data_IF_932796312603
#
_entry.id   IF_932796312603
#
_cell.length_a   1.000
_cell.length_b   1.000
_cell.length_c   1.000
_cell.angle_alpha   90.00
_cell.angle_beta   90.00
_cell.angle_gamma   90.00
#
_symmetry.space_group_name_H-M   'P 1'
#
loop_
_entity.id
_entity.type
_entity.pdbx_description
1 polymer ?
#
# COMPACT_ATOMS: atom_id res chain seq x y z
N UNK A 1 -29.08 10.06 -13.39
CA UNK A 1 -27.70 10.94 -14.19
C UNK A 1 -26.57 10.20 -13.83
N UNK A 2 -26.28 9.61 -14.68
CA UNK A 2 -24.86 8.62 -14.06
C UNK A 2 -23.69 9.61 -14.88
N UNK A 3 -22.54 9.75 -13.97
CA UNK A 3 -21.07 10.24 -14.75
C UNK A 3 -21.17 9.86 -14.90
N UNK A 4 -20.56 9.50 -16.38
CA UNK A 4 -19.33 9.26 -17.21
C UNK A 4 -18.09 9.28 -16.38
N UNK A 5 -17.27 8.45 -15.55
CA UNK A 5 -16.05 8.59 -15.03
C UNK A 5 -14.94 8.76 -16.25
N UNK A 6 -14.52 9.93 -16.50
CA UNK A 6 -13.38 9.53 -17.83
C UNK A 6 -12.10 8.94 -17.65
N UNK A 7 -12.34 8.44 -18.98
CA UNK A 7 -11.52 7.49 -19.31
C UNK A 7 -10.13 8.43 -19.11
N UNK A 8 -9.68 7.77 -17.67
CA UNK A 8 -7.92 8.31 -17.31
C UNK A 8 -6.65 7.71 -18.34
N UNK A 9 -6.09 8.27 -18.81
CA UNK A 9 -4.74 7.89 -19.69
C UNK A 9 -3.72 7.50 -18.65
N UNK A 10 -4.19 5.90 -18.61
CA UNK A 10 -3.58 4.69 -17.90
C UNK A 10 -3.78 3.50 -18.16
N UNK A 11 -3.38 2.76 -18.17
CA UNK A 11 -3.05 1.69 -18.13
C UNK A 11 -4.71 0.58 -18.23
N UNK A 12 -5.64 -0.43 -18.62
CA UNK A 12 -6.90 -0.82 -18.50
C UNK A 12 -6.59 -1.45 -16.75
N UNK A 13 -5.50 -1.93 -16.23
CA UNK A 13 -5.20 -3.06 -15.04
C UNK A 13 -5.57 -1.44 -13.99
N UNK A 14 -5.30 -0.32 -14.05
CA UNK A 14 -4.49 0.93 -12.96
C UNK A 14 -6.29 1.59 -13.51
N UNK A 15 -6.73 2.04 -14.51
CA UNK A 15 -8.35 2.54 -14.59
C UNK A 15 -9.31 1.86 -14.49
N UNK A 16 -9.13 0.59 -13.94
CA UNK A 16 -10.81 -0.46 -14.02
C UNK A 16 -11.57 0.42 -12.41
N UNK A 17 -10.16 1.42 -10.94
CA UNK A 17 -11.05 1.29 -10.37
C UNK A 17 -10.76 3.25 -10.22
N UNK A 18 -11.35 3.86 -9.32
CA UNK A 18 -11.36 5.70 -9.17
C UNK A 18 -10.43 5.55 -8.63
N UNK A 19 -9.19 6.84 -8.21
CA UNK A 19 -7.85 6.69 -7.08
C UNK A 19 -8.75 6.83 -5.72
N UNK A 20 -9.73 6.96 -5.66
CA UNK A 20 -10.48 6.77 -3.67
C UNK A 20 -10.93 5.68 -3.91
N UNK A 21 -11.53 4.61 -5.05
CA UNK A 21 -11.86 3.06 -5.02
C UNK A 21 -10.83 2.30 -4.47
N UNK A 22 -9.14 2.54 -5.26
CA UNK A 22 -7.89 2.08 -4.77
C UNK A 22 -7.46 2.38 -3.31
N UNK A 23 -7.75 3.38 -2.98
CA UNK A 23 -8.02 3.71 -1.53
C UNK A 23 -8.90 2.95 -0.42
N UNK A 24 -9.91 3.21 -0.74
CA UNK A 24 -11.05 2.30 -0.02
C UNK A 24 -10.48 0.75 0.11
N UNK A 25 -10.08 -0.16 -1.19
CA UNK A 25 -9.28 -1.11 -1.02
C UNK A 25 -8.41 -1.16 -0.42
N UNK A 26 -7.41 -0.48 -0.61
CA UNK A 26 -6.31 -0.41 0.71
C UNK A 26 -6.95 -0.50 2.31
N UNK A 27 -7.35 -0.05 2.30
CA UNK A 27 -8.23 0.24 3.86
C UNK A 27 -8.69 -0.96 4.48
N UNK A 28 -9.63 -1.84 3.34
CA UNK A 28 -10.13 -3.12 3.78
C UNK A 28 -8.88 -4.18 3.92
N UNK A 29 -8.07 -4.17 2.95
CA UNK A 29 -6.49 -5.27 3.36
C UNK A 29 -5.87 -4.71 4.27
N UNK A 30 -6.07 -3.38 4.87
CA UNK A 30 -4.90 -3.35 6.33
C UNK A 30 -6.25 -3.31 7.80
N UNK A 31 -7.41 -3.43 7.82
CA UNK A 31 -8.70 -4.20 8.37
C UNK A 31 -8.34 -5.50 8.50
N UNK A 32 -8.07 -6.32 7.68
CA UNK A 32 -8.13 -7.68 7.21
C UNK A 32 -6.78 -8.10 8.12
N UNK A 33 -5.34 -7.05 7.37
CA UNK A 33 -3.97 -7.62 8.18
C UNK A 33 -4.54 -7.23 9.78
N UNK A 34 -5.13 -6.02 10.19
CA UNK A 34 -4.69 -6.05 12.18
C UNK A 34 -5.87 -7.05 12.51
N UNK A 35 -6.67 -7.82 11.98
CA UNK A 35 -7.61 -8.91 12.41
C UNK A 35 -6.78 -10.00 11.97
N UNK A 36 -5.69 -10.39 11.40
CA UNK A 36 -4.69 -11.71 11.23
C UNK A 36 -3.72 -11.51 12.27
N UNK A 37 -3.16 -10.26 12.35
CA UNK A 37 -2.01 -9.93 13.76
C UNK A 37 -2.52 -10.14 15.14
N UNK A 38 -4.15 -9.74 14.86
CA UNK A 38 -4.97 -10.53 15.98
C UNK A 38 -5.07 -11.50 16.49
N UNK A 39 -5.03 -12.79 15.50
CA UNK A 39 -5.14 -14.07 15.22
C UNK A 39 -3.82 -14.85 15.29
N UNK A 40 -2.61 -14.12 15.46
CA UNK A 40 -1.73 -14.52 15.27
C UNK A 40 -1.25 -15.31 14.00
N UNK A 41 -1.60 -14.83 12.99
CA UNK A 41 -1.50 -15.42 11.64
C UNK A 41 -0.35 -14.42 10.60
N UNK A 42 0.61 -13.93 11.82
CA UNK A 42 1.59 -12.91 10.41
C UNK A 42 1.82 -12.94 9.35
N UNK A 43 1.63 -14.33 8.41
CA UNK A 43 2.27 -14.31 7.44
C UNK A 43 1.01 -13.98 6.51
N UNK A 44 -0.41 -14.07 6.74
CA UNK A 44 -1.16 -13.57 5.42
C UNK A 44 -1.78 -11.89 6.26
N UNK A 45 -1.20 -11.60 7.59
CA UNK A 45 -1.31 -10.27 8.04
C UNK A 45 -0.08 -9.98 7.35
N UNK A 46 0.89 -9.85 6.85
CA UNK A 46 2.64 -9.21 6.03
C UNK A 46 1.65 -9.62 4.97
N UNK A 47 1.00 -10.49 4.41
CA UNK A 47 0.51 -9.98 2.62
C UNK A 47 -0.84 -8.76 2.63
N UNK A 48 -1.54 -8.79 3.62
CA UNK A 48 -2.75 -7.95 3.24
C UNK A 48 -1.67 -6.65 3.71
N UNK A 49 -0.63 -6.51 4.26
CA UNK A 49 -0.34 -5.65 4.70
C UNK A 49 0.37 -4.28 3.65
N UNK A 50 1.11 -5.70 2.50
CA UNK A 50 2.10 -5.70 1.42
C UNK A 50 0.72 -4.94 0.28
N UNK A 51 -0.41 -5.83 0.48
CA UNK A 51 -1.38 -5.48 -0.52
C UNK A 51 -2.01 -3.89 -0.38
N UNK A 52 -2.06 -3.73 1.15
CA UNK A 52 -3.11 -2.26 1.66
C UNK A 52 -2.52 -1.02 0.89
N UNK A 53 -1.05 -1.14 1.24
CA UNK A 53 0.13 -0.54 0.88
C UNK A 53 -0.11 -0.06 -1.04
N UNK A 54 0.12 -1.50 -1.65
CA UNK A 54 0.23 -1.44 -2.99
C UNK A 54 -1.76 -0.82 -3.94
N UNK A 55 -2.28 -1.15 -2.65
CA UNK A 55 -3.93 -1.22 -3.36
C UNK A 55 -4.01 0.89 -3.39
N UNK A 56 -3.15 1.45 -2.37
CA UNK A 56 -3.20 2.70 -2.26
C UNK A 56 -2.45 3.38 -3.18
N UNK A 57 -0.79 2.81 -3.28
CA UNK A 57 -0.42 3.52 -4.55
C UNK A 57 -1.04 3.18 -5.71
N UNK A 58 -1.63 2.24 -6.07
CA UNK A 58 -2.40 2.48 -7.37
C UNK A 58 -3.10 4.19 -7.81
N UNK A 59 -4.15 4.23 -6.37
CA UNK A 59 -4.61 5.69 -6.85
C UNK A 59 -4.00 6.59 -6.66
N UNK A 60 -2.67 6.61 -6.14
CA UNK A 60 -1.77 7.58 -6.48
C UNK A 60 -0.89 7.60 -8.08
N UNK A 61 -0.92 6.50 -8.36
CA UNK A 61 -0.54 6.19 -10.17
C UNK A 61 -1.61 6.82 -11.05
N UNK A 62 -2.72 7.00 -10.82
CA UNK A 62 -4.05 7.14 -10.96
C UNK A 62 -3.90 8.47 -11.39
N UNK A 63 -3.32 9.73 -10.31
CA UNK A 63 -3.16 10.39 -10.25
C UNK A 63 -1.81 10.84 -11.08
N UNK A 64 -0.62 10.57 -10.61
CA UNK A 64 0.43 10.90 -10.88
C UNK A 64 1.31 9.64 -11.51
N UNK A 65 1.54 9.56 -12.64
CA UNK A 65 2.07 8.31 -13.22
C UNK A 65 3.61 8.01 -12.82
N UNK A 66 4.16 7.02 -12.32
CA UNK A 66 5.48 6.22 -11.73
C UNK A 66 5.71 5.19 -12.71
N UNK A 67 7.03 4.95 -12.67
CA UNK A 67 7.56 3.59 -13.19
C UNK A 67 7.70 2.66 -12.59
N UNK A 68 6.84 2.42 -11.43
CA UNK A 68 7.12 1.24 -10.44
C UNK A 68 6.19 0.40 -10.17
N UNK A 69 6.57 -0.41 -12.02
CA UNK A 69 6.08 -1.83 -12.04
C UNK A 69 4.18 -1.68 -12.19
N UNK A 70 3.79 -2.85 -12.10
CA UNK A 70 2.53 -2.93 -12.37
C UNK A 70 1.34 -3.83 -11.50
N UNK A 71 2.41 -4.24 -10.23
CA UNK A 71 2.05 -5.02 -9.34
C UNK A 71 1.73 -4.39 -7.97
N UNK A 72 1.38 -4.40 -6.80
CA UNK A 72 1.46 -3.93 -5.40
C UNK A 72 2.54 -4.57 -4.84
N UNK A 73 3.63 -5.30 -5.19
CA UNK A 73 4.65 -5.87 -4.83
C UNK A 73 5.97 -5.02 -5.46
N UNK A 74 6.03 -4.61 -6.62
CA UNK A 74 6.99 -4.00 -7.56
C UNK A 74 6.55 -2.72 -7.14
N UNK A 75 5.47 -1.81 -6.62
CA UNK A 75 5.47 -0.96 -5.84
C UNK A 75 5.91 -0.14 -4.65
N UNK A 76 5.61 -1.43 -4.13
CA UNK A 76 6.07 -1.21 -2.78
C UNK A 76 7.90 -1.45 -2.88
N UNK A 77 8.55 -2.13 -3.44
CA UNK A 77 9.82 -2.15 -3.54
C UNK A 77 10.68 -0.86 -4.58
N UNK A 78 9.80 -0.62 -5.35
CA UNK A 78 9.98 0.63 -5.97
C UNK A 78 10.51 2.10 -5.22
N UNK A 79 9.38 2.16 -4.12
CA UNK A 79 9.50 3.18 -3.10
C UNK A 79 10.52 2.98 -2.18
N UNK A 80 11.16 2.14 -2.30
CA UNK A 80 12.88 2.04 -1.41
C UNK A 80 13.78 2.81 -2.09
N UNK A 81 13.79 2.72 -3.57
CA UNK A 81 15.08 3.71 -4.58
C UNK A 81 14.63 4.68 -4.91
N UNK A 82 13.16 5.44 -4.69
CA UNK A 82 12.57 6.55 -5.36
C UNK A 82 13.28 7.85 -4.55
N UNK A 83 14.24 8.62 -4.34
CA UNK A 83 14.82 9.29 -3.96
C UNK A 83 13.61 10.47 -4.30
N UNK A 84 13.21 10.67 -4.69
CA UNK A 84 11.89 11.91 -4.96
C UNK A 84 10.78 11.93 -3.57
N UNK A 85 10.87 10.60 -3.05
CA UNK A 85 9.81 10.24 -2.12
C UNK A 85 10.60 10.44 -0.47
N UNK A 86 9.31 11.02 0.51
CA UNK A 86 9.75 11.30 1.52
C UNK A 86 10.73 10.04 2.44
N UNK A 87 11.71 10.29 2.98
CA UNK A 87 12.61 9.60 3.98
C UNK A 87 11.70 8.29 4.56
N UNK A 88 10.54 8.96 5.42
CA UNK A 88 9.63 8.30 6.30
C UNK A 88 8.82 7.14 5.01
N UNK A 89 8.75 7.44 3.91
CA UNK A 89 8.09 6.36 3.19
C UNK A 89 9.04 5.49 2.35
N UNK A 90 10.13 5.85 2.07
CA UNK A 90 11.13 4.95 1.69
C UNK A 90 11.61 3.41 2.81
N UNK A 91 11.75 4.21 3.75
CA UNK A 91 12.20 4.07 5.20
C UNK A 91 10.74 2.80 5.24
N UNK A 92 9.40 2.94 5.38
CA UNK A 92 8.19 2.55 5.59
C UNK A 92 8.00 1.02 4.36
N UNK A 93 8.73 1.50 3.20
CA UNK A 93 8.37 0.94 1.99
C UNK A 93 9.75 -0.49 2.82
N UNK A 94 11.44 0.02 2.88
CA UNK A 94 12.21 -0.88 3.12
C UNK A 94 11.77 -2.18 4.43
N UNK A 95 11.28 -1.59 5.38
CA UNK A 95 10.53 -2.22 6.51
C UNK A 95 9.89 -3.42 6.04
N UNK A 96 8.28 -2.96 5.42
CA UNK A 96 7.75 -4.02 4.70
C UNK A 96 8.33 -5.15 3.90
N UNK A 97 8.86 -4.68 2.86
CA UNK A 97 10.21 -5.70 1.99
C UNK A 97 10.99 -6.78 2.57
N UNK A 98 11.45 -6.28 4.05
CA UNK A 98 12.50 -7.02 4.47
C UNK A 98 11.69 -8.09 5.71
N UNK A 99 9.80 -7.99 5.87
CA UNK A 99 9.70 -9.01 6.90
C UNK A 99 9.61 -10.05 5.70
N UNK A 100 10.57 -11.60 6.27
CA UNK A 100 10.28 -12.35 5.72
C UNK A 100 9.13 -13.71 6.09
N UNK A 101 8.71 -13.97 4.92
CA UNK A 101 7.48 -14.81 5.28
C UNK A 101 7.89 -16.15 5.11
N UNK A 102 8.68 -16.84 6.16
CA UNK A 102 9.16 -17.73 6.36
C UNK A 102 7.98 -19.12 6.23
N UNK A 103 8.07 -20.13 5.17
CA UNK A 103 7.45 -21.10 5.64
C UNK A 103 8.08 -22.44 6.85
N UNK A 104 8.11 -22.22 8.03
CA UNK A 104 8.65 -22.96 8.86
C UNK A 104 7.44 -23.84 9.28
N UNK A 105 7.94 -25.07 9.84
CA UNK A 105 6.64 -25.99 10.19
C UNK A 105 6.75 -25.82 12.01
N UNK A 106 5.29 -25.15 12.48
CA UNK A 106 5.19 -25.01 13.73
C UNK A 106 6.14 -24.78 14.75
N UNK A 107 6.40 -23.71 14.76
CA UNK A 107 7.53 -23.20 16.06
C UNK A 107 6.94 -21.35 15.85
N UNK A 108 6.21 -21.88 16.67
CA UNK A 108 5.24 -20.06 16.69
C UNK A 108 6.10 -19.40 17.59
N UNK A 109 7.28 -18.76 16.37
CA UNK A 109 7.98 -17.25 16.72
C UNK A 109 6.81 -16.27 17.12
N UNK A 110 6.34 -16.26 18.07
CA UNK A 110 5.60 -14.67 18.84
C UNK A 110 6.33 -13.64 18.39
N UNK A 111 5.53 -12.79 17.69
CA UNK A 111 6.22 -11.43 17.12
C UNK A 111 5.71 -10.78 18.56
N UNK A 112 6.84 -10.06 18.99
CA UNK A 112 6.99 -8.85 20.19
C UNK A 112 5.69 -7.86 19.33
N UNK A 113 4.64 -7.67 20.34
CA UNK A 113 3.96 -6.62 20.12
C UNK A 113 4.42 -5.48 19.47
N UNK A 114 5.06 -5.19 19.72
CA UNK A 114 5.52 -3.90 19.36
C UNK A 114 6.13 -4.12 18.10
N UNK A 115 6.37 -4.94 17.08
CA UNK A 115 7.05 -5.36 15.68
C UNK A 115 6.11 -5.17 15.10
N UNK A 116 4.88 -5.86 15.72
CA UNK A 116 3.93 -6.10 14.33
C UNK A 116 3.18 -5.01 14.44
N UNK A 117 2.75 -3.83 15.13
CA UNK A 117 3.12 -2.20 15.31
C UNK A 117 3.59 -1.76 14.23
N UNK A 118 5.07 -2.00 14.48
CA UNK A 118 5.79 -1.13 13.53
C UNK A 118 5.48 -1.59 12.11
N UNK A 119 4.85 -2.92 11.79
CA UNK A 119 4.33 -2.89 10.24
C UNK A 119 3.35 -2.48 9.71
N UNK A 120 2.12 -2.29 10.94
CA UNK A 120 1.44 -1.57 10.32
C UNK A 120 1.45 0.18 10.30
N UNK A 121 1.95 0.35 11.31
CA UNK A 121 2.89 1.72 10.87
C UNK A 121 3.41 2.18 9.50
N UNK A 122 4.10 1.72 9.11
CA UNK A 122 4.67 1.44 8.24
C UNK A 122 3.34 1.24 7.13
N UNK A 123 2.66 0.41 6.48
CA UNK A 123 1.88 0.17 5.92
C UNK A 123 0.84 1.59 5.65
N UNK A 124 0.60 1.96 6.74
CA UNK A 124 -0.12 3.36 7.23
C UNK A 124 0.71 4.66 6.41
N UNK A 125 2.21 4.37 6.69
CA UNK A 125 2.60 5.94 6.52
C UNK A 125 2.91 6.05 4.57
N UNK A 126 2.84 4.91 3.99
CA UNK A 126 2.99 4.39 2.46
C UNK A 126 1.48 5.02 2.53
N UNK A 127 0.36 4.16 3.06
CA UNK A 127 -1.34 4.96 2.45
C UNK A 127 -1.48 6.47 2.47
N UNK A 128 -0.76 6.81 3.85
CA UNK A 128 -1.20 8.23 4.15
C UNK A 128 -0.41 9.29 2.91
N UNK A 129 0.73 9.08 2.03
CA UNK A 129 1.50 9.11 1.38
C UNK A 129 0.63 9.10 0.17
N UNK A 130 -0.04 8.29 -0.53
CA UNK A 130 -0.77 7.93 -1.65
C UNK A 130 -2.14 8.46 -1.34
N UNK A 131 -2.67 9.13 0.05
CA UNK A 131 -3.85 9.39 -0.03
C UNK A 131 -3.70 10.95 -0.42
N UNK A 132 -2.45 11.55 0.22
CA UNK A 132 -1.88 12.64 -0.29
C UNK A 132 -1.86 13.26 -1.44
N UNK A 133 -1.18 11.98 -2.00
CA UNK A 133 -1.02 12.49 -3.79
C UNK A 133 -2.34 12.21 -4.39
N UNK A 134 -3.11 11.73 -3.61
CA UNK A 134 -4.70 11.30 -4.24
C UNK A 134 -5.39 12.45 -4.16
N UNK A 135 -5.40 13.21 -2.96
CA UNK A 135 -6.00 14.57 -2.27
C UNK A 135 -5.55 15.61 -2.25
N UNK A 136 -4.09 15.87 -2.67
CA UNK A 136 -3.78 17.14 -2.60
C UNK A 136 -3.33 17.72 -4.20
N UNK A 137 -3.82 16.74 -5.20
CA UNK A 137 -4.10 16.96 -6.66
C UNK A 137 -4.97 17.97 -6.90
N UNK A 138 -6.24 18.20 -6.15
CA UNK A 138 -7.47 18.21 -5.92
C UNK A 138 -7.52 20.07 -5.78
N UNK A 139 -6.13 20.74 -5.47
CA UNK A 139 -6.20 21.57 -4.63
C UNK A 139 -5.28 22.64 -5.92
N UNK A 140 -4.85 21.93 -7.16
CA UNK A 140 -4.27 22.61 -8.42
C UNK A 140 -5.18 22.30 -9.50
N UNK A 141 -6.28 22.95 -9.51
CA UNK A 141 -6.78 23.29 -10.51
C UNK A 141 -6.39 24.56 -11.84
N UNK A 142 -5.94 24.30 -13.06
CA UNK A 142 -5.04 25.34 -13.88
C UNK A 142 -6.83 26.38 -13.84
#
# INVERSE_FOLDING_TARGET
MLREVGSGAGPEWLTRLSPEAWIRQGLAELSRAEQLLAAHDRRAAVLSLRRAAGMALNGALCVSWREWGRTYVEHVRALEEDQDLPDAVRSAAKLLNRVEVVQEPQVVRLTPPSESARWVDAAKTIMAHAYAVVHGSTGRRP
#
